data_IF_283535162265
#
_entry.id   IF_283535162265
#
_cell.length_a   1.000
_cell.length_b   1.000
_cell.length_c   1.000
_cell.angle_alpha   90.00
_cell.angle_beta   90.00
_cell.angle_gamma   90.00
#
_symmetry.space_group_name_H-M   'P 1'
#
loop_
_entity.id
_entity.type
_entity.pdbx_description
1 polymer ?
#
# COMPACT_ATOMS: atom_id res chain seq x y z
N UNK A 1 0.80 -32.81 36.80
CA UNK A 1 1.97 -33.06 35.69
C UNK A 1 2.66 -31.94 35.37
N UNK A 2 4.14 -32.08 35.58
CA UNK A 2 5.29 -31.61 34.67
C UNK A 2 4.91 -30.87 33.21
N UNK A 3 4.08 -29.44 33.09
CA UNK A 3 4.14 -29.30 32.02
C UNK A 3 4.88 -29.37 31.00
N UNK A 4 6.20 -29.41 31.10
CA UNK A 4 7.04 -30.31 30.00
C UNK A 4 7.21 -31.69 29.35
N UNK A 5 6.59 -32.47 29.95
CA UNK A 5 6.40 -33.70 30.09
C UNK A 5 5.26 -33.71 28.54
N UNK A 6 4.91 -32.54 28.30
CA UNK A 6 3.48 -32.63 27.11
C UNK A 6 4.38 -31.83 25.67
N UNK A 7 5.04 -31.15 25.98
CA UNK A 7 5.56 -30.30 24.97
C UNK A 7 6.25 -31.39 24.11
N UNK A 8 7.33 -32.55 24.32
CA UNK A 8 8.53 -32.59 23.33
C UNK A 8 7.76 -34.63 22.71
N UNK A 9 6.44 -34.23 22.55
CA UNK A 9 5.51 -35.54 22.65
C UNK A 9 5.14 -36.10 20.98
N UNK A 10 5.47 -36.62 20.37
CA UNK A 10 4.39 -36.94 18.82
C UNK A 10 3.36 -37.82 19.49
N UNK A 11 1.97 -37.39 18.99
CA UNK A 11 1.09 -37.57 19.47
C UNK A 11 0.87 -38.74 18.52
N UNK A 12 0.23 -40.36 18.83
CA UNK A 12 -0.11 -41.42 18.65
C UNK A 12 -1.45 -41.91 19.21
N UNK A 13 -2.04 -42.15 18.32
CA UNK A 13 -3.44 -42.40 18.07
C UNK A 13 -4.10 -43.58 17.19
N UNK A 14 -4.38 -44.86 18.12
CA UNK A 14 -5.31 -45.91 17.50
C UNK A 14 -6.55 -45.84 17.64
N UNK A 15 -7.35 -46.34 16.58
CA UNK A 15 -8.90 -46.35 16.17
C UNK A 15 -9.60 -47.33 16.09
N UNK A 16 -10.42 -48.00 16.71
CA UNK A 16 -11.78 -48.94 16.94
C UNK A 16 -12.84 -48.40 16.45
N UNK A 17 -13.60 -48.53 14.79
CA UNK A 17 -14.51 -48.06 14.70
C UNK A 17 -16.13 -49.37 14.95
N UNK A 18 -17.35 -48.60 15.09
CA UNK A 18 -18.01 -49.46 15.16
C UNK A 18 -18.63 -50.83 14.71
N UNK A 19 -18.61 -51.62 15.34
CA UNK A 19 -18.16 -52.98 14.82
C UNK A 19 -19.92 -53.38 15.39
N UNK A 20 -20.61 -53.79 14.14
CA UNK A 20 -22.00 -53.63 14.34
C UNK A 20 -23.47 -54.67 15.00
N UNK A 21 -22.68 -55.33 15.60
CA UNK A 21 -23.60 -55.88 16.74
C UNK A 21 -23.49 -56.14 18.34
N UNK A 22 -22.29 -54.89 18.61
CA UNK A 22 -22.10 -54.56 20.25
C UNK A 22 -22.76 -52.91 20.06
N UNK A 23 -23.59 -52.79 20.91
CA UNK A 23 -24.08 -51.28 20.82
C UNK A 23 -23.20 -49.59 20.75
N UNK A 24 -23.11 -49.15 20.31
CA UNK A 24 -22.43 -47.74 19.78
C UNK A 24 -20.99 -47.44 20.77
N UNK A 25 -20.24 -48.06 20.48
CA UNK A 25 -18.65 -47.83 21.70
C UNK A 25 -17.89 -47.34 20.44
N UNK A 26 -17.06 -46.22 20.59
CA UNK A 26 -16.04 -46.13 20.34
C UNK A 26 -14.67 -45.87 21.07
N UNK A 27 -13.75 -46.53 20.35
CA UNK A 27 -12.38 -46.85 21.47
C UNK A 27 -11.55 -45.94 20.44
N UNK A 28 -10.73 -45.01 21.40
CA UNK A 28 -9.74 -43.93 20.63
C UNK A 28 -8.30 -44.46 22.27
N UNK A 29 -7.36 -44.99 21.02
CA UNK A 29 -5.86 -45.09 22.27
C UNK A 29 -5.23 -43.85 22.23
N UNK A 30 -4.67 -43.15 23.46
CA UNK A 30 -3.63 -42.29 23.01
C UNK A 30 -2.75 -42.24 24.65
N UNK A 31 -1.49 -42.31 23.96
CA UNK A 31 -0.51 -42.62 24.90
C UNK A 31 -0.15 -41.37 25.47
N UNK A 32 -0.77 -39.87 25.28
CA UNK A 32 -0.45 -39.16 26.49
C UNK A 32 -1.56 -38.24 25.68
N UNK A 33 -2.36 -37.90 26.85
CA UNK A 33 -3.69 -37.21 26.59
C UNK A 33 -3.75 -35.94 27.70
N UNK A 34 -4.34 -35.03 27.26
CA UNK A 34 -5.19 -34.26 28.39
C UNK A 34 -6.11 -34.40 27.44
N UNK A 35 -7.70 -34.51 28.37
CA UNK A 35 -8.80 -34.15 28.30
C UNK A 35 -9.19 -32.77 28.78
N UNK A 36 -9.77 -32.04 28.24
CA UNK A 36 -10.11 -29.89 28.18
C UNK A 36 -11.45 -30.18 28.27
N UNK A 37 -12.08 -30.43 29.54
CA UNK A 37 -13.93 -29.87 29.19
C UNK A 37 -14.22 -28.95 29.72
N UNK A 38 -15.23 -28.31 29.15
CA UNK A 38 -15.37 -26.60 29.54
C UNK A 38 -17.04 -26.62 29.23
N UNK A 39 -17.52 -26.09 29.70
CA UNK A 39 -19.38 -25.49 29.91
C UNK A 39 -19.47 -25.28 28.25
N UNK A 40 -20.86 -25.68 27.78
CA UNK A 40 -20.90 -25.86 26.02
C UNK A 40 -21.24 -24.34 25.88
N UNK A 41 -21.71 -23.62 27.21
CA UNK A 41 -21.92 -22.07 26.93
C UNK A 41 -20.36 -21.32 26.73
N UNK A 42 -19.43 -21.56 27.14
CA UNK A 42 -18.01 -21.39 26.88
C UNK A 42 -17.42 -21.53 25.66
N UNK A 43 -17.82 -22.43 24.58
CA UNK A 43 -17.14 -23.13 23.57
C UNK A 43 -16.58 -22.36 22.22
N UNK A 44 -17.23 -21.32 22.34
CA UNK A 44 -16.77 -19.78 21.27
C UNK A 44 -15.41 -19.24 21.92
N UNK A 45 -15.69 -18.83 23.46
CA UNK A 45 -14.78 -17.84 23.79
C UNK A 45 -13.64 -18.96 24.08
N UNK A 46 -13.24 -20.30 24.14
CA UNK A 46 -12.61 -21.32 24.35
C UNK A 46 -11.60 -21.06 22.77
N UNK A 47 -12.26 -21.28 21.83
CA UNK A 47 -12.09 -21.29 20.32
C UNK A 47 -11.08 -20.31 20.21
N UNK A 48 -11.75 -18.92 20.81
CA UNK A 48 -11.23 -17.45 20.37
C UNK A 48 -9.95 -17.25 21.13
N UNK A 49 -9.32 -17.80 22.44
CA UNK A 49 -8.78 -17.55 23.55
C UNK A 49 -6.99 -17.11 22.74
N UNK A 50 -6.89 -17.99 21.92
CA UNK A 50 -5.71 -17.70 20.91
C UNK A 50 -5.45 -16.58 20.60
N UNK A 51 -5.50 -16.76 19.18
CA UNK A 51 -5.77 -16.02 18.05
C UNK A 51 -7.17 -15.75 17.21
N UNK A 52 -8.37 -14.89 17.62
CA UNK A 52 -9.58 -15.63 17.32
C UNK A 52 -9.66 -15.39 15.60
N UNK A 53 -8.69 -14.50 14.89
CA UNK A 53 -8.24 -14.31 13.23
C UNK A 53 -8.19 -16.19 12.60
N UNK A 54 -7.99 -16.75 13.67
CA UNK A 54 -8.18 -18.34 13.10
C UNK A 54 -9.56 -19.05 12.55
N UNK A 55 -9.82 -18.62 13.96
CA UNK A 55 -11.06 -19.15 14.15
C UNK A 55 -12.31 -18.67 12.84
N UNK A 56 -11.79 -17.75 12.05
CA UNK A 56 -12.81 -17.23 11.10
C UNK A 56 -12.98 -18.24 10.11
N UNK A 57 -12.20 -19.26 9.84
CA UNK A 57 -12.42 -20.12 8.19
C UNK A 57 -13.45 -21.06 9.06
N UNK A 58 -13.77 -21.21 10.40
CA UNK A 58 -14.93 -21.89 10.88
C UNK A 58 -16.00 -21.13 11.74
N UNK A 59 -16.00 -19.47 11.02
CA UNK A 59 -17.19 -18.76 11.26
C UNK A 59 -17.84 -18.82 9.36
N UNK A 60 -16.93 -18.93 8.35
CA UNK A 60 -17.51 -19.16 7.35
C UNK A 60 -17.99 -20.41 7.08
N UNK A 61 -17.22 -21.89 7.54
CA UNK A 61 -18.09 -22.96 7.57
C UNK A 61 -19.38 -23.16 8.19
N UNK A 62 -19.49 -22.46 9.34
CA UNK A 62 -20.89 -22.17 9.87
C UNK A 62 -22.01 -21.67 9.45
N UNK A 63 -21.21 -20.83 8.49
CA UNK A 63 -22.66 -19.46 8.01
C UNK A 63 -22.56 -20.32 6.41
N UNK A 64 -21.86 -21.03 6.11
CA UNK A 64 -22.29 -21.70 4.48
C UNK A 64 -23.26 -22.89 4.81
N UNK A 65 -23.03 -23.90 6.34
CA UNK A 65 -23.88 -24.53 6.27
C UNK A 65 -25.05 -24.28 6.83
N UNK A 66 -25.65 -23.21 7.53
CA UNK A 66 -26.66 -22.31 7.98
C UNK A 66 -27.45 -21.97 6.64
N UNK A 67 -26.65 -21.55 5.42
CA UNK A 67 -27.24 -21.19 4.14
C UNK A 67 -27.84 -22.16 3.22
N UNK A 68 -27.80 -23.23 3.58
CA UNK A 68 -27.89 -24.87 2.99
C UNK A 68 -28.73 -25.19 3.58
N UNK A 69 -29.33 -24.87 4.95
CA UNK A 69 -29.98 -25.46 5.55
C UNK A 69 -31.76 -25.08 5.65
N UNK A 70 -32.67 -25.96 5.24
CA UNK A 70 -34.18 -25.78 5.30
C UNK A 70 -34.73 -26.17 6.01
N UNK A 71 -34.14 -26.06 7.72
CA UNK A 71 -34.45 -27.31 8.30
C UNK A 71 -35.54 -26.05 9.31
N UNK A 72 -35.83 -26.80 10.67
CA UNK A 72 -36.53 -25.86 11.43
C UNK A 72 -35.30 -25.55 12.69
N UNK A 73 -34.01 -26.29 12.57
CA UNK A 73 -32.98 -25.65 13.34
C UNK A 73 -31.97 -24.70 12.85
N UNK A 74 -32.48 -23.78 11.44
CA UNK A 74 -32.13 -22.86 10.77
C UNK A 74 -31.53 -21.79 11.68
N UNK A 75 -32.89 -21.62 12.96
CA UNK A 75 -32.81 -20.49 13.32
C UNK A 75 -31.65 -20.72 14.67
N UNK A 76 -31.35 -21.99 15.27
CA UNK A 76 -30.39 -22.38 15.90
C UNK A 76 -29.06 -22.31 15.69
N UNK A 77 -29.21 -22.74 13.97
CA UNK A 77 -27.49 -22.26 13.63
C UNK A 77 -27.71 -21.06 13.16
N UNK A 78 -28.59 -20.02 13.23
CA UNK A 78 -28.01 -18.31 13.12
C UNK A 78 -27.55 -17.75 14.37
N UNK A 79 -28.09 -18.64 15.17
CA UNK A 79 -27.99 -17.67 16.51
C UNK A 79 -26.78 -18.70 17.14
N UNK A 80 -25.69 -20.18 16.55
CA UNK A 80 -24.60 -20.20 16.18
C UNK A 80 -23.45 -19.23 16.30
N UNK A 81 -24.28 -19.06 14.74
CA UNK A 81 -22.98 -18.06 13.77
C UNK A 81 -23.02 -17.15 14.69
N UNK A 82 -23.89 -15.94 14.90
CA UNK A 82 -23.93 -15.27 15.93
C UNK A 82 -22.91 -15.46 16.76
N UNK A 83 -23.13 -16.18 18.04
CA UNK A 83 -22.27 -16.57 18.90
C UNK A 83 -21.32 -16.51 18.68
N UNK A 84 -20.42 -17.36 17.61
CA UNK A 84 -19.22 -17.53 17.38
C UNK A 84 -18.66 -15.70 16.82
N UNK A 85 -19.05 -15.21 15.50
CA UNK A 85 -19.24 -14.25 15.60
C UNK A 85 -18.90 -12.91 16.30
N UNK A 86 -20.17 -13.17 17.39
CA UNK A 86 -19.47 -12.02 18.87
C UNK A 86 -18.28 -12.68 19.47
N UNK A 87 -17.89 -13.44 19.66
CA UNK A 87 -16.88 -14.31 20.25
C UNK A 87 -15.39 -13.74 19.45
N UNK A 88 -15.33 -13.64 18.28
CA UNK A 88 -14.59 -13.42 17.33
C UNK A 88 -13.85 -12.15 17.40
N UNK A 89 -15.07 -11.28 17.05
CA UNK A 89 -14.96 -9.79 17.41
C UNK A 89 -14.34 -9.44 19.07
N UNK A 90 -14.81 -10.13 19.59
CA UNK A 90 -14.52 -9.65 21.55
C UNK A 90 -13.16 -10.00 22.13
N UNK A 91 -12.73 -10.65 20.80
CA UNK A 91 -11.69 -11.68 21.21
C UNK A 91 -10.18 -11.09 20.19
N UNK A 92 -10.82 -10.10 19.46
CA UNK A 92 -10.17 -9.40 18.03
C UNK A 92 -8.61 -8.97 18.71
N UNK A 93 -7.26 -9.37 18.47
CA UNK A 93 -6.14 -8.84 18.93
C UNK A 93 -5.88 -7.45 18.49
N UNK A 94 -5.05 -6.90 19.45
CA UNK A 94 -4.76 -5.26 18.59
C UNK A 94 -3.52 -6.14 17.73
N UNK A 95 -3.63 -5.01 16.77
CA UNK A 95 -2.76 -4.55 15.91
C UNK A 95 -2.35 -3.98 15.21
N UNK A 96 -1.86 -2.26 15.99
CA UNK A 96 -1.50 -1.65 15.04
C UNK A 96 -0.82 -1.31 14.43
N UNK A 97 0.20 -2.18 13.93
CA UNK A 97 1.00 -2.26 12.61
C UNK A 97 0.88 -3.08 11.73
N UNK A 98 1.18 -2.90 10.73
CA UNK A 98 0.53 -3.28 9.68
C UNK A 98 1.86 -4.77 9.64
N UNK A 99 1.88 -5.90 9.77
CA UNK A 99 2.90 -7.20 9.09
C UNK A 99 3.21 -6.83 7.73
N UNK A 100 4.54 -7.06 7.59
CA UNK A 100 5.27 -6.81 6.21
C UNK A 100 5.06 -8.04 5.44
N UNK A 101 4.43 -9.23 6.16
CA UNK A 101 4.32 -10.35 5.53
C UNK A 101 2.71 -10.62 5.25
N UNK A 102 2.54 -9.59 5.06
CA UNK A 102 0.32 -9.70 4.45
C UNK A 102 0.45 -8.78 3.62
N UNK A 103 0.40 -9.83 2.56
CA UNK A 103 0.63 -9.27 0.97
C UNK A 103 -1.01 -8.10 0.85
N UNK A 104 -0.97 -7.45 0.40
CA UNK A 104 -2.42 -6.99 -0.09
C UNK A 104 -2.86 -7.69 -1.02
N UNK A 105 -4.11 -8.81 -0.44
CA UNK A 105 -4.41 -9.68 -1.10
C UNK A 105 -5.56 -10.61 -0.28
N UNK A 106 -5.11 -10.92 0.92
CA UNK A 106 -6.14 -11.50 1.71
C UNK A 106 -7.19 -10.96 2.30
N UNK A 107 -7.95 -11.44 0.84
CA UNK A 107 -9.26 -10.10 1.32
C UNK A 107 -9.91 -10.44 2.70
N UNK A 108 -9.94 -10.34 3.11
CA UNK A 108 -10.99 -10.26 4.78
C UNK A 108 -12.33 -10.64 4.79
N UNK A 109 -12.22 -11.42 4.76
CA UNK A 109 -13.89 -12.03 3.93
C UNK A 109 -15.13 -11.73 4.83
N UNK A 110 -14.38 -11.19 6.40
CA UNK A 110 -15.11 -11.19 7.53
C UNK A 110 -16.72 -10.09 7.22
N UNK A 111 -16.46 -8.90 6.57
CA UNK A 111 -17.19 -8.13 7.28
C UNK A 111 -18.44 -9.15 5.69
N UNK A 112 -18.33 -9.47 4.99
CA UNK A 112 -19.04 -10.13 3.83
C UNK A 112 -19.45 -11.47 4.54
N UNK A 113 -19.10 -12.01 5.73
CA UNK A 113 -19.31 -13.26 6.55
C UNK A 113 -20.26 -12.73 7.79
N UNK A 114 -20.45 -10.89 8.14
CA UNK A 114 -21.18 -11.12 9.32
C UNK A 114 -21.96 -10.06 8.47
N UNK A 115 -22.12 -9.51 7.28
CA UNK A 115 -23.61 -8.96 6.24
C UNK A 115 -24.21 -10.19 6.22
N UNK A 116 -24.00 -11.24 5.66
CA UNK A 116 -24.71 -12.55 5.60
C UNK A 116 -25.59 -12.86 6.77
N UNK A 117 -25.39 -12.92 8.19
CA UNK A 117 -26.14 -13.07 9.36
C UNK A 117 -27.15 -12.09 9.41
N UNK A 118 -26.84 -10.77 8.28
CA UNK A 118 -27.96 -9.67 8.48
C UNK A 118 -28.00 -9.18 10.42
N UNK A 119 -26.99 -9.08 10.96
CA UNK A 119 -26.78 -8.25 12.63
C UNK A 119 -26.33 -7.24 12.30
N UNK A 120 -26.89 -5.88 12.23
CA UNK A 120 -26.21 -4.78 12.41
C UNK A 120 -25.46 -4.50 13.25
N UNK A 121 -25.74 -5.31 14.41
CA UNK A 121 -24.70 -4.72 15.63
C UNK A 121 -23.12 -5.56 15.12
N UNK A 122 -23.28 -6.43 14.83
CA UNK A 122 -21.85 -6.87 14.39
C UNK A 122 -21.37 -6.78 13.25
N UNK A 123 -21.85 -5.59 12.24
CA UNK A 123 -21.12 -4.77 11.40
C UNK A 123 -20.62 -3.63 11.88
N UNK A 124 -21.35 -2.95 13.01
CA UNK A 124 -20.68 -1.76 13.59
C UNK A 124 -19.67 -1.98 14.51
N UNK A 125 -19.79 -3.11 14.95
CA UNK A 125 -18.31 -3.35 16.40
C UNK A 125 -17.28 -4.24 15.61
N UNK A 126 -17.71 -4.42 14.56
CA UNK A 126 -16.70 -4.55 12.72
C UNK A 126 -15.65 -3.50 12.50
N UNK A 127 -16.65 -2.10 12.27
CA UNK A 127 -16.24 -1.02 12.29
C UNK A 127 -15.88 -0.41 12.84
N UNK A 128 -16.12 0.02 14.09
CA UNK A 128 -15.98 1.12 15.08
C UNK A 128 -14.39 0.31 16.00
N UNK A 129 -14.53 -0.99 15.97
CA UNK A 129 -13.70 -1.59 17.30
C UNK A 129 -12.77 -2.49 16.62
N UNK A 130 -12.85 -3.92 15.35
CA UNK A 130 -11.84 -4.17 14.91
C UNK A 130 -11.14 -3.66 13.79
N UNK A 131 -11.58 -2.76 13.07
CA UNK A 131 -10.66 -1.94 12.19
C UNK A 131 -10.09 -0.67 12.70
N UNK A 132 -10.33 -0.39 13.52
CA UNK A 132 -9.51 0.98 14.75
C UNK A 132 -8.06 0.13 15.41
N UNK A 133 -8.50 -1.07 15.81
CA UNK A 133 -7.22 -1.83 16.86
C UNK A 133 -6.36 -2.37 15.43
N UNK A 134 -6.82 -2.96 14.62
CA UNK A 134 -5.87 -3.59 13.69
C UNK A 134 -5.86 -3.22 12.39
N UNK A 135 -4.97 -2.48 12.18
CA UNK A 135 -4.83 -1.33 10.98
C UNK A 135 -4.44 -2.19 9.41
N UNK A 136 -4.21 -3.74 9.68
CA UNK A 136 -4.18 -5.06 8.36
C UNK A 136 -5.91 -4.62 7.89
N UNK A 137 -6.68 -5.02 8.70
CA UNK A 137 -8.16 -5.47 8.28
C UNK A 137 -8.51 -4.66 7.31
N UNK A 138 -9.20 -5.04 6.83
CA UNK A 138 -10.26 -4.92 5.68
C UNK A 138 -11.39 -5.10 5.55
N UNK A 139 -12.42 -3.95 4.85
CA UNK A 139 -13.74 -4.47 5.09
C UNK A 139 -13.67 -5.07 3.65
N UNK A 140 -13.13 -5.22 2.37
CA UNK A 140 -13.58 -5.43 1.03
C UNK A 140 -14.21 -4.44 0.41
N UNK A 141 -14.61 -5.07 -0.99
CA UNK A 141 -15.54 -4.17 -1.69
C UNK A 141 -16.97 -4.28 -1.13
N UNK A 142 -17.18 -4.76 -0.13
CA UNK A 142 -18.65 -5.41 0.24
C UNK A 142 -18.99 -4.13 1.41
N UNK A 143 -18.21 -3.11 1.75
CA UNK A 143 -18.73 -1.84 2.76
C UNK A 143 -19.80 -1.27 2.08
N UNK A 144 -19.71 -0.88 0.55
CA UNK A 144 -20.49 0.16 0.15
C UNK A 144 -21.92 -0.54 -0.28
N UNK A 145 -22.53 -1.86 -0.13
CA UNK A 145 -23.46 -2.86 -0.33
C UNK A 145 -23.69 -2.93 0.76
N UNK A 146 -23.10 -2.99 1.97
CA UNK A 146 -23.76 -3.04 3.36
C UNK A 146 -24.17 -1.48 3.78
N UNK A 147 -23.46 -0.72 3.70
CA UNK A 147 -24.18 0.98 4.31
C UNK A 147 -25.70 1.17 3.22
N UNK A 148 -25.09 0.71 1.54
CA UNK A 148 -26.71 0.98 1.25
C UNK A 148 -27.74 -0.15 1.53
N UNK A 149 -27.46 -1.14 1.92
CA UNK A 149 -28.35 -1.96 2.38
C UNK A 149 -28.94 -1.13 4.06
N UNK A 150 -28.15 -0.82 4.85
CA UNK A 150 -28.85 -0.49 6.20
C UNK A 150 -28.68 0.55 6.35
N UNK A 151 -28.35 1.37 5.31
CA UNK A 151 -28.27 2.73 5.30
C UNK A 151 -27.05 3.77 5.56
N UNK A 152 -26.62 4.79 5.45
CA UNK A 152 -25.50 5.39 5.34
C UNK A 152 -25.48 5.76 7.09
N UNK A 153 -26.81 5.86 8.00
CA UNK A 153 -26.76 6.44 9.09
C UNK A 153 -26.26 5.80 10.24
N UNK A 154 -26.76 4.51 9.88
CA UNK A 154 -26.92 3.30 10.95
C UNK A 154 -25.45 3.24 11.00
N UNK A 155 -24.63 3.22 10.58
CA UNK A 155 -22.64 2.81 10.85
C UNK A 155 -21.67 4.27 10.91
N UNK A 156 -22.70 5.19 10.69
CA UNK A 156 -22.12 7.09 11.09
C UNK A 156 -20.89 6.91 11.99
N UNK A 157 -21.31 6.74 13.18
CA UNK A 157 -20.85 6.65 14.53
C UNK A 157 -19.45 5.99 14.26
N UNK A 158 -19.97 4.90 13.61
CA UNK A 158 -18.26 3.53 13.45
C UNK A 158 -16.97 4.37 12.35
N UNK A 159 -18.21 4.68 10.90
CA UNK A 159 -16.79 5.32 9.95
C UNK A 159 -16.31 6.72 10.53
N UNK A 160 -17.01 7.29 11.29
CA UNK A 160 -16.38 8.63 11.80
C UNK A 160 -15.55 8.61 12.41
N UNK A 161 -15.20 7.44 13.68
CA UNK A 161 -14.87 7.19 14.80
C UNK A 161 -13.52 6.30 13.80
N UNK A 162 -13.57 5.46 12.95
CA UNK A 162 -12.28 5.03 12.30
C UNK A 162 -11.71 6.16 11.83
N UNK A 163 -12.32 6.77 10.83
CA UNK A 163 -11.50 7.59 9.79
C UNK A 163 -10.76 8.96 10.63
N UNK A 164 -11.36 9.14 12.09
CA UNK A 164 -10.83 10.38 12.75
C UNK A 164 -9.45 9.63 13.40
N UNK A 165 -9.72 7.91 13.23
CA UNK A 165 -8.30 7.53 14.21
C UNK A 165 -7.39 7.20 13.26
N UNK A 166 -6.96 7.57 11.59
CA UNK A 166 -6.30 7.24 10.55
C UNK A 166 -4.65 7.50 11.43
N UNK A 167 -4.09 6.41 11.45
CA UNK A 167 -2.83 6.43 11.84
C UNK A 167 -1.80 6.28 9.96
N UNK A 168 -0.52 6.16 9.94
CA UNK A 168 -0.20 5.69 8.81
C UNK A 168 0.05 4.59 8.42
N UNK A 169 -0.61 3.53 9.29
CA UNK A 169 -0.36 2.09 8.89
C UNK A 169 -1.76 2.16 7.93
N UNK A 170 -2.49 2.57 8.63
CA UNK A 170 -4.34 2.89 7.84
C UNK A 170 -4.64 3.85 6.91
N UNK A 171 -3.13 4.62 6.48
CA UNK A 171 -3.84 5.56 5.83
C UNK A 171 -4.04 5.56 4.56
N UNK A 172 -3.27 4.84 3.34
CA UNK A 172 -3.58 4.28 2.14
C UNK A 172 -4.86 3.51 2.14
N UNK A 173 -5.23 2.09 3.13
CA UNK A 173 -6.70 1.64 3.33
C UNK A 173 -7.75 2.92 3.86
N UNK A 174 -7.71 3.99 4.64
CA UNK A 174 -8.68 4.78 4.52
C UNK A 174 -8.78 5.69 3.25
N UNK A 175 -8.18 6.35 2.92
CA UNK A 175 -8.40 6.55 1.71
C UNK A 175 -8.78 6.25 0.08
N UNK A 176 -8.16 4.98 0.35
CA UNK A 176 -9.03 3.58 -0.62
C UNK A 176 -10.54 3.48 -0.31
N UNK A 177 -10.92 3.36 0.83
CA UNK A 177 -12.30 3.18 1.53
C UNK A 177 -13.12 4.37 1.37
N UNK A 178 -12.65 5.72 1.58
CA UNK A 178 -12.98 7.27 1.65
C UNK A 178 -12.98 7.24 -0.27
N UNK A 179 -12.31 7.02 -0.91
CA UNK A 179 -12.99 6.78 -2.58
C UNK A 179 -14.10 6.28 -2.78
N UNK A 180 -14.03 4.85 -2.38
CA UNK A 180 -15.07 3.81 -2.92
C UNK A 180 -16.26 4.65 -2.25
N UNK A 181 -16.11 4.80 -0.83
CA UNK A 181 -17.45 5.33 -0.44
C UNK A 181 -18.18 6.77 -0.87
N UNK A 182 -17.14 7.48 -1.54
CA UNK A 182 -17.55 8.71 -2.25
C UNK A 182 -17.98 8.77 -3.89
N UNK A 183 -17.35 7.58 -4.07
CA UNK A 183 -17.88 6.97 -5.70
C UNK A 183 -18.89 6.23 -5.74
N UNK A 184 -19.64 5.57 -4.49
CA UNK A 184 -21.19 5.60 -4.76
C UNK A 184 -22.26 6.25 -4.88
N UNK A 185 -22.23 7.10 -4.55
CA UNK A 185 -22.86 8.34 -5.20
C UNK A 185 -24.78 7.58 -5.41
N UNK A 186 -25.09 7.09 -3.81
CA UNK A 186 -26.48 6.56 -3.90
C UNK A 186 -27.31 7.73 -4.10
N UNK A 187 -28.44 7.00 -4.79
CA UNK A 187 -29.76 8.00 -5.20
C UNK A 187 -30.97 7.91 -3.51
N UNK A 188 -31.00 7.43 -2.99
CA UNK A 188 -31.31 7.06 -1.22
C UNK A 188 -30.48 7.77 -0.52
N UNK A 189 -30.95 8.34 0.15
CA UNK A 189 -30.39 8.70 1.72
C UNK A 189 -29.01 9.67 1.17
N UNK A 190 -29.37 10.12 -0.04
CA UNK A 190 -28.09 11.15 -0.56
C UNK A 190 -27.76 12.40 0.87
N UNK A 191 -28.19 12.90 1.16
CA UNK A 191 -28.04 13.70 2.18
C UNK A 191 -27.27 13.38 3.22
N UNK A 192 -27.47 12.22 3.75
CA UNK A 192 -26.74 11.47 5.18
C UNK A 192 -25.51 10.77 4.51
N UNK A 193 -25.45 10.73 3.26
CA UNK A 193 -24.29 10.36 2.73
C UNK A 193 -23.44 11.72 2.52
N UNK A 194 -23.94 12.48 2.09
CA UNK A 194 -23.03 13.95 1.66
C UNK A 194 -21.96 14.13 2.69
N UNK A 195 -23.12 14.37 4.26
CA UNK A 195 -22.83 14.75 5.05
C UNK A 195 -21.48 13.58 5.91
N UNK A 196 -21.98 12.75 5.81
CA UNK A 196 -20.61 11.85 6.28
C UNK A 196 -19.20 11.74 5.34
N UNK A 197 -19.62 12.02 4.13
CA UNK A 197 -18.56 11.88 2.81
C UNK A 197 -17.63 13.50 3.44
N UNK A 198 -18.09 14.69 3.78
CA UNK A 198 -17.81 15.69 3.90
C UNK A 198 -16.78 15.57 5.18
N UNK A 199 -17.53 14.98 6.47
CA UNK A 199 -16.53 14.71 7.40
C UNK A 199 -15.63 13.60 6.86
N UNK A 200 -15.97 12.65 6.56
CA UNK A 200 -14.44 10.85 6.98
C UNK A 200 -13.31 12.43 6.06
N UNK A 201 -14.09 13.00 4.81
CA UNK A 201 -12.79 13.80 3.94
C UNK A 201 -12.03 14.56 4.46
N UNK A 202 -12.85 14.99 5.83
CA UNK A 202 -11.74 16.21 6.51
C UNK A 202 -10.81 15.60 7.38
N UNK A 203 -11.54 14.43 8.09
CA UNK A 203 -10.87 13.77 8.53
C UNK A 203 -9.28 13.23 7.92
N UNK A 204 -9.58 12.40 6.86
CA UNK A 204 -8.47 11.74 6.46
C UNK A 204 -7.67 12.38 6.03
N UNK A 205 -8.13 13.76 5.52
CA UNK A 205 -7.03 14.80 5.24
C UNK A 205 -6.17 15.31 6.12
N UNK A 206 -6.71 16.01 7.15
CA UNK A 206 -6.13 15.98 8.63
C UNK A 206 -5.87 15.26 8.68
N UNK A 207 -5.50 13.76 8.93
CA UNK A 207 -4.46 13.20 9.33
C UNK A 207 -3.31 13.11 8.52
N UNK A 208 -3.45 12.85 7.11
CA UNK A 208 -2.38 12.81 6.01
C UNK A 208 -1.49 14.52 5.97
N UNK A 209 -2.07 15.69 6.56
CA UNK A 209 -0.96 17.05 6.82
C UNK A 209 -0.74 16.89 8.06
N UNK A 210 -1.01 15.89 9.00
CA UNK A 210 -0.50 15.81 10.31
C UNK A 210 0.65 14.70 10.40
N UNK A 211 0.44 13.53 9.57
CA UNK A 211 1.29 12.60 9.43
C UNK A 211 2.64 13.64 8.49
N UNK A 212 2.37 14.26 7.24
CA UNK A 212 2.79 14.61 6.83
C UNK A 212 3.88 15.76 7.39
N UNK A 213 3.42 16.51 8.70
CA UNK A 213 3.82 17.53 9.82
C UNK A 213 4.64 16.71 10.55
N UNK A 214 4.79 15.35 10.99
CA UNK A 214 5.32 14.53 11.77
C UNK A 214 6.84 15.31 11.59
N UNK A 215 7.93 15.57 11.88
CA UNK A 215 9.39 15.77 12.15
C UNK A 215 9.73 14.69 11.42
N UNK A 216 10.66 14.77 10.86
CA UNK A 216 12.00 13.58 10.38
C UNK A 216 12.45 12.78 11.42
N UNK A 217 11.51 11.89 12.18
CA UNK A 217 12.01 10.90 12.52
C UNK A 217 12.07 9.73 11.08
N UNK A 218 13.22 9.75 11.09
CA UNK A 218 13.19 8.44 9.91
C UNK A 218 12.85 6.93 9.79
N UNK A 219 11.35 7.40 10.30
CA UNK A 219 10.06 6.59 9.87
C UNK A 219 10.76 6.16 8.07
N UNK A 220 11.27 4.76 7.98
CA UNK A 220 11.24 4.21 7.09
C UNK A 220 9.47 4.06 6.31
N UNK A 221 8.77 4.18 6.93
CA UNK A 221 7.39 3.87 7.05
C UNK A 221 6.90 5.03 6.15
N UNK A 222 7.18 6.42 6.20
CA UNK A 222 6.75 7.66 5.76
C UNK A 222 7.62 7.16 4.28
N UNK A 223 8.56 6.59 3.86
CA UNK A 223 9.04 6.61 2.47
C UNK A 223 8.33 5.38 1.60
N UNK A 224 7.71 4.38 2.41
CA UNK A 224 6.51 3.25 1.48
C UNK A 224 5.66 3.81 1.53
N UNK A 225 4.63 4.82 1.89
CA UNK A 225 3.06 5.36 1.01
C UNK A 225 3.44 5.71 0.07
N UNK A 226 2.42 4.97 -0.81
CA UNK A 226 1.90 5.29 -2.17
C UNK A 226 1.50 6.66 -2.50
N UNK A 227 2.41 7.73 -2.47
CA UNK A 227 1.77 9.07 -2.02
C UNK A 227 0.67 9.20 -4.08
N UNK A 228 1.19 8.52 -4.73
CA UNK A 228 0.68 8.67 -5.53
C UNK A 228 -1.35 8.16 -6.07
N UNK A 229 -0.79 7.19 -4.95
CA UNK A 229 -2.33 6.66 -5.29
C UNK A 229 -3.00 7.25 -4.23
N UNK A 230 -2.52 7.79 -2.95
CA UNK A 230 -3.18 8.76 -2.01
C UNK A 230 -3.71 10.00 -2.68
N UNK A 231 -2.88 10.61 -3.63
CA UNK A 231 -3.25 11.87 -4.20
C UNK A 231 -4.78 11.67 -5.07
N UNK A 232 -4.60 10.48 -5.90
CA UNK A 232 -5.38 10.37 -7.31
C UNK A 232 -6.87 9.85 -6.20
N UNK A 233 -6.49 9.14 -5.17
CA UNK A 233 -7.70 8.56 -4.48
C UNK A 233 -8.62 9.72 -3.69
N UNK A 234 -7.87 11.01 -3.01
CA UNK A 234 -8.44 11.81 -2.56
C UNK A 234 -8.75 12.81 -4.01
N UNK A 235 -8.17 12.72 -4.85
CA UNK A 235 -8.91 13.72 -5.85
C UNK A 235 -9.98 13.06 -6.46
N UNK A 236 -10.43 11.79 -6.64
CA UNK A 236 -11.92 11.57 -7.40
C UNK A 236 -12.81 11.41 -6.34
N UNK A 237 -12.10 11.20 -4.98
CA UNK A 237 -13.41 11.44 -3.52
C UNK A 237 -13.65 12.74 -3.16
N UNK A 238 -12.83 13.73 -3.58
CA UNK A 238 -12.93 15.05 -3.49
C UNK A 238 -13.67 16.12 -4.50
N UNK A 239 -13.41 15.29 -5.53
CA UNK A 239 -14.09 15.65 -7.12
C UNK A 239 -15.46 15.44 -6.88
N UNK A 240 -16.01 14.08 -6.89
CA UNK A 240 -17.48 13.59 -7.28
C UNK A 240 -18.32 13.95 -6.27
N UNK A 241 -17.97 14.89 -4.64
CA UNK A 241 -18.47 14.82 -3.71
C UNK A 241 -18.21 16.34 -3.42
N UNK A 242 -17.92 17.07 -4.94
CA UNK A 242 -17.99 18.88 -4.76
C UNK A 242 -17.05 19.40 -4.04
N UNK A 243 -16.27 19.02 -2.98
CA UNK A 243 -15.30 19.54 -2.57
C UNK A 243 -14.18 20.23 -2.73
N UNK A 244 -14.20 21.17 -3.38
CA UNK A 244 -13.23 21.81 -4.20
C UNK A 244 -12.31 22.44 -3.50
N UNK A 245 -12.67 23.07 -2.41
CA UNK A 245 -11.66 24.30 -1.38
C UNK A 245 -10.68 22.69 -0.68
N UNK A 246 -11.28 21.73 -0.31
CA UNK A 246 -10.48 20.36 0.38
C UNK A 246 -9.71 20.00 -0.71
N UNK A 247 -10.24 19.55 -1.95
CA UNK A 247 -9.11 19.21 -3.19
C UNK A 247 -7.71 20.40 -3.31
N UNK A 248 -8.39 21.58 -3.66
CA UNK A 248 -7.41 22.57 -3.26
C UNK A 248 -6.45 22.81 -2.27
N UNK A 249 -6.92 22.61 -1.07
CA UNK A 249 -5.98 22.42 0.02
C UNK A 249 -4.91 21.05 -0.03
N UNK A 250 -5.39 19.88 -0.69
CA UNK A 250 -4.56 18.63 -0.13
C UNK A 250 -3.46 19.02 -1.38
N UNK A 251 -4.11 19.40 -2.73
CA UNK A 251 -2.92 19.69 -4.18
C UNK A 251 -1.98 20.85 -3.72
N UNK A 252 -2.36 21.80 -2.69
CA UNK A 252 -1.19 22.44 -2.21
C UNK A 252 -0.22 22.21 -1.31
N UNK A 253 -0.53 22.03 -0.32
CA UNK A 253 -0.12 20.70 0.50
C UNK A 253 0.83 19.50 0.18
N UNK A 254 0.26 18.76 -0.81
CA UNK A 254 1.26 17.89 -1.33
C UNK A 254 2.41 18.53 -2.30
N UNK A 255 2.29 19.96 -3.18
CA UNK A 255 3.07 20.79 -4.53
C UNK A 255 3.96 21.49 -3.33
N UNK A 256 4.07 21.79 -2.06
CA UNK A 256 4.52 22.52 -1.24
C UNK A 256 5.88 21.59 -0.21
N UNK A 257 5.64 19.97 -0.51
CA UNK A 257 6.54 19.53 0.08
C UNK A 257 6.79 18.79 -1.03
N UNK A 258 7.80 18.82 -1.96
CA UNK A 258 8.47 17.86 -2.88
C UNK A 258 8.89 17.08 -2.77
N UNK A 259 9.34 16.71 -1.23
CA UNK A 259 10.64 15.76 -1.14
C UNK A 259 9.84 14.33 -0.68
N UNK A 260 8.60 14.93 -0.36
CA UNK A 260 7.45 13.49 0.17
C UNK A 260 6.64 13.11 -0.64
N UNK A 261 6.47 14.46 -2.04
CA UNK A 261 5.59 14.38 -3.35
C UNK A 261 6.68 14.39 -4.07
N UNK A 262 7.52 14.04 -4.94
CA UNK A 262 8.36 14.13 -6.23
C UNK A 262 7.40 13.98 -7.19
N UNK A 263 7.44 15.14 -7.84
CA UNK A 263 6.45 15.23 -9.30
C UNK A 263 6.55 13.97 -10.17
N UNK A 264 7.61 13.21 -10.19
CA UNK A 264 8.26 12.07 -11.14
C UNK A 264 7.24 10.50 -10.34
N UNK A 265 7.11 10.99 -8.94
CA UNK A 265 6.72 9.28 -8.30
C UNK A 265 5.56 9.55 -7.55
N UNK A 266 4.62 10.91 -7.19
CA UNK A 266 3.76 10.95 -6.56
C UNK A 266 2.67 11.51 -8.02
N UNK A 267 3.15 13.01 -8.38
CA UNK A 267 1.82 13.96 -8.94
C UNK A 267 1.53 13.39 -10.55
N UNK A 268 2.70 12.79 -10.95
CA UNK A 268 2.93 12.22 -12.02
C UNK A 268 2.21 10.92 -12.84
N UNK A 269 2.02 10.20 -11.58
CA UNK A 269 1.67 8.57 -12.01
C UNK A 269 0.35 9.05 -11.15
N UNK A 270 -0.32 9.82 -10.24
CA UNK A 270 -1.15 10.48 -9.84
C UNK A 270 -2.41 11.26 -11.07
N UNK A 271 -2.15 11.71 -11.30
CA UNK A 271 -2.39 12.80 -12.99
C UNK A 271 -2.86 11.88 -13.85
N UNK A 272 -1.89 11.28 -14.75
CA UNK A 272 -1.83 10.38 -15.05
C UNK A 272 -2.68 9.16 -14.93
N UNK A 273 -2.89 8.39 -14.03
CA UNK A 273 -4.18 7.49 -13.48
C UNK A 273 -5.71 8.30 -13.46
N UNK A 274 -6.12 9.67 -13.23
CA UNK A 274 -6.83 10.11 -13.04
C UNK A 274 -7.84 10.27 -14.79
N UNK A 275 -6.32 10.68 -15.31
CA UNK A 275 -6.80 11.54 -16.66
C UNK A 275 -7.82 11.08 -17.48
N UNK A 276 -8.13 9.45 -17.70
CA UNK A 276 -9.83 9.05 -18.39
C UNK A 276 -10.51 9.05 -17.56
N UNK A 277 -10.29 9.27 -16.10
CA UNK A 277 -11.44 9.28 -15.46
C UNK A 277 -11.93 10.69 -15.34
N UNK A 278 -11.31 11.59 -15.07
CA UNK A 278 -11.28 13.06 -15.35
C UNK A 278 -12.27 13.65 -16.79
N UNK A 279 -11.75 13.29 -17.97
CA UNK A 279 -12.49 13.14 -19.26
C UNK A 279 -13.46 13.02 -19.32
N UNK A 280 -14.26 11.52 -18.75
CA UNK A 280 -14.92 11.00 -18.66
C UNK A 280 -16.30 11.52 -17.13
N UNK A 281 -15.59 11.87 -16.40
CA UNK A 281 -16.69 11.89 -15.02
C UNK A 281 -16.82 13.38 -14.93
N UNK A 282 -15.59 14.50 -14.76
CA UNK A 282 -15.53 15.52 -14.35
C UNK A 282 -16.39 16.57 -15.35
N UNK A 283 -17.21 17.10 -15.10
CA UNK A 283 -17.98 18.50 -15.96
C UNK A 283 -17.90 19.51 -15.53
N UNK A 284 -17.83 19.71 -14.03
CA UNK A 284 -17.91 21.08 -13.71
C UNK A 284 -16.24 21.64 -13.53
N UNK A 285 -15.78 22.89 -13.48
CA UNK A 285 -14.68 23.50 -13.42
C UNK A 285 -14.32 22.83 -11.93
N UNK A 286 -13.09 22.76 -11.93
CA UNK A 286 -12.29 22.49 -10.10
C UNK A 286 -11.36 23.38 -10.00
N UNK A 287 -10.96 23.98 -9.50
CA UNK A 287 -9.81 24.95 -9.31
C UNK A 287 -8.71 24.32 -8.86
N UNK A 288 -8.81 23.40 -7.58
CA UNK A 288 -7.95 22.64 -7.03
C UNK A 288 -7.36 21.69 -8.41
N UNK A 289 -8.18 21.08 -9.48
CA UNK A 289 -7.55 19.92 -10.35
C UNK A 289 -7.14 21.23 -11.15
N UNK A 290 -7.28 22.10 -11.56
CA UNK A 290 -6.80 22.98 -12.67
C UNK A 290 -5.82 23.51 -11.93
N UNK A 291 -5.49 23.82 -11.07
CA UNK A 291 -3.96 24.15 -10.51
C UNK A 291 -2.94 23.09 -10.53
N UNK A 292 -3.61 22.02 -10.09
CA UNK A 292 -2.76 20.54 -9.81
C UNK A 292 -2.00 20.33 -11.21
N UNK A 293 -2.85 20.27 -12.58
CA UNK A 293 -2.23 20.29 -13.97
C UNK A 293 -1.56 21.61 -14.42
N UNK A 294 -1.50 22.19 -14.18
CA UNK A 294 -1.12 23.40 -14.46
C UNK A 294 0.50 23.59 -13.72
N UNK A 295 0.40 23.45 -12.28
CA UNK A 295 1.88 23.05 -11.49
C UNK A 295 2.75 22.30 -12.10
N UNK A 296 1.75 20.98 -12.68
CA UNK A 296 2.71 19.94 -12.81
C UNK A 296 3.38 20.02 -14.33
N UNK A 297 2.70 21.07 -15.38
CA UNK A 297 2.70 21.27 -16.53
C UNK A 297 4.01 22.58 -16.68
N UNK A 298 3.78 23.47 -15.76
CA UNK A 298 5.04 24.44 -15.87
C UNK A 298 6.37 23.91 -15.03
N UNK A 299 6.34 22.88 -14.13
CA UNK A 299 7.44 22.21 -14.02
C UNK A 299 8.27 20.92 -14.84
N UNK A 300 6.93 20.93 -15.35
CA UNK A 300 7.43 19.72 -16.92
C UNK A 300 7.69 20.75 -18.07
N UNK A 301 7.58 21.80 -18.50
CA UNK A 301 8.05 23.00 -19.36
C UNK A 301 9.15 23.02 -18.91
N UNK A 302 9.63 22.87 -17.93
CA UNK A 302 10.91 23.80 -17.13
C UNK A 302 12.23 22.68 -17.47
N UNK A 303 11.54 21.65 -17.16
CA UNK A 303 12.71 20.40 -17.49
C UNK A 303 12.63 19.97 -19.21
N UNK A 304 11.97 20.16 -19.72
CA UNK A 304 12.26 19.97 -20.69
C UNK A 304 12.51 21.33 -21.66
N UNK A 305 12.76 22.59 -21.20
CA UNK A 305 13.11 23.68 -21.66
C UNK A 305 14.30 23.48 -22.66
N UNK A 306 15.11 22.50 -22.49
CA UNK A 306 16.61 22.17 -23.08
C UNK A 306 16.51 20.57 -23.41
N UNK A 307 17.22 19.93 -24.19
CA UNK A 307 17.99 18.98 -24.30
C UNK A 307 18.64 18.72 -23.48
N UNK A 308 19.11 17.94 -22.89
CA UNK A 308 20.57 17.36 -22.72
C UNK A 308 21.65 17.54 -23.89
N UNK A 309 22.59 17.57 -23.53
CA UNK A 309 23.61 17.98 -24.61
C UNK A 309 24.31 16.60 -24.65
N UNK A 310 24.81 16.33 -25.55
CA UNK A 310 25.85 15.10 -26.13
C UNK A 310 27.08 15.59 -25.58
N UNK A 311 27.91 14.79 -25.53
CA UNK A 311 29.31 15.09 -25.25
C UNK A 311 30.02 15.39 -26.46
N UNK A 312 30.33 16.54 -26.61
CA UNK A 312 31.20 16.53 -28.09
C UNK A 312 32.79 15.84 -28.45
N UNK A 313 32.96 15.78 -27.14
CA UNK A 313 34.24 15.25 -26.95
C UNK A 313 34.58 14.14 -26.13
N UNK A 314 35.32 13.30 -25.99
CA UNK A 314 35.94 12.61 -24.66
C UNK A 314 36.07 13.01 -23.51
N UNK A 315 36.23 14.08 -23.14
CA UNK A 315 35.99 14.83 -21.77
C UNK A 315 34.77 13.80 -20.79
N UNK A 316 35.25 13.73 -20.00
CA UNK A 316 33.60 13.16 -18.40
C UNK A 316 34.22 13.98 -17.48
N UNK A 317 33.11 14.39 -16.54
CA UNK A 317 33.29 14.60 -15.28
C UNK A 317 33.95 13.96 -14.27
N UNK A 318 35.07 14.43 -13.92
CA UNK A 318 36.45 13.99 -13.00
C UNK A 318 36.12 14.48 -11.52
N UNK A 319 34.82 14.13 -10.87
CA UNK A 319 34.50 14.22 -9.69
C UNK A 319 34.86 13.23 -8.36
N UNK A 320 36.01 13.13 -8.94
CA UNK A 320 36.78 11.45 -7.84
C UNK A 320 37.68 12.41 -6.75
N UNK A 321 37.08 12.29 -5.25
CA UNK A 321 37.33 12.80 -4.49
C UNK A 321 38.93 12.16 -3.85
N UNK A 322 38.83 10.92 -3.91
CA UNK A 322 40.34 10.18 -3.92
C UNK A 322 41.90 11.00 -3.92
N UNK A 323 42.64 11.37 -3.40
CA UNK A 323 43.87 12.30 -4.13
C UNK A 323 44.82 11.05 -3.91
N UNK A 324 44.86 9.61 -4.44
CA UNK A 324 45.88 8.94 -4.67
C UNK A 324 46.42 8.96 -5.97
N UNK A 325 47.76 8.52 -6.18
CA UNK A 325 48.52 8.43 -7.66
C UNK A 325 47.59 8.03 -8.73
N UNK A 326 46.83 7.25 -8.36
CA UNK A 326 46.10 6.16 -9.53
C UNK A 326 44.66 6.59 -9.89
N UNK A 327 44.03 7.90 -9.15
CA UNK A 327 42.62 8.38 -8.94
C UNK A 327 43.43 9.60 -9.76
N UNK A 328 44.61 9.79 -9.36
CA UNK A 328 45.23 11.16 -10.11
C UNK A 328 45.33 10.95 -11.85
N UNK A 329 45.93 9.53 -12.23
CA UNK A 329 45.78 9.35 -13.66
C UNK A 329 44.41 9.37 -13.86
N UNK A 330 43.47 8.74 -13.32
CA UNK A 330 42.36 8.57 -13.83
C UNK A 330 41.62 9.85 -14.00
N UNK A 331 41.65 11.01 -13.04
CA UNK A 331 41.43 12.06 -13.43
C UNK A 331 41.84 12.78 -14.78
N UNK A 332 43.30 13.04 -14.98
CA UNK A 332 43.41 13.21 -16.05
C UNK A 332 43.18 12.85 -17.23
N UNK A 333 43.29 11.14 -17.63
CA UNK A 333 42.43 10.57 -18.37
C UNK A 333 41.13 11.10 -18.66
N UNK A 334 40.04 11.53 -17.66
CA UNK A 334 38.78 11.56 -17.94
C UNK A 334 38.33 13.07 -18.66
N UNK A 335 39.53 13.52 -18.53
CA UNK A 335 39.84 15.26 -18.82
C UNK A 335 40.26 15.22 -19.94
N UNK A 336 40.69 14.42 -20.45
CA UNK A 336 41.48 14.23 -21.62
C UNK A 336 40.28 14.52 -22.81
N UNK A 337 40.37 15.38 -23.99
CA UNK A 337 39.78 15.09 -24.84
C UNK A 337 39.29 14.15 -26.03
N UNK A 338 40.75 13.46 -26.55
CA UNK A 338 41.05 12.55 -27.38
C UNK A 338 41.30 11.30 -27.01
N UNK A 339 41.17 11.64 -25.82
CA UNK A 339 41.56 9.96 -25.83
C UNK A 339 40.52 9.22 -24.75
N UNK A 340 40.04 7.98 -25.56
CA UNK A 340 39.03 7.26 -25.56
C UNK A 340 38.97 6.29 -24.68
N UNK A 341 40.16 5.79 -24.43
CA UNK A 341 40.45 4.59 -24.00
C UNK A 341 41.61 4.54 -23.38
N UNK A 342 41.96 4.36 -21.91
CA UNK A 342 43.35 4.44 -21.09
C UNK A 342 43.49 2.69 -20.53
N UNK A 343 44.97 2.88 -20.57
CA UNK A 343 45.48 1.37 -20.34
C UNK A 343 45.89 1.36 -18.85
N UNK A 344 45.24 0.49 -17.63
CA UNK A 344 45.80 1.01 -16.17
C UNK A 344 46.81 -0.70 -15.72
N UNK A 345 48.12 -0.45 -16.35
CA UNK A 345 48.62 -1.72 -16.20
C UNK A 345 49.24 -1.47 -14.56
N UNK A 346 48.55 -2.57 -13.33
CA UNK A 346 49.17 -2.14 -12.11
C UNK A 346 48.41 -3.59 -11.59
N UNK A 347 48.86 -3.72 -9.93
CA UNK A 347 48.13 -4.92 -9.74
C UNK A 347 46.88 -4.89 -9.14
N UNK A 348 46.28 -6.22 -8.57
CA UNK A 348 44.83 -6.52 -8.61
C UNK A 348 44.30 -5.16 -7.21
N UNK A 349 44.80 -5.14 -6.12
CA UNK A 349 44.59 -4.19 -5.00
C UNK A 349 44.11 -2.74 -5.63
N UNK A 350 44.86 -2.45 -7.00
CA UNK A 350 45.04 -0.86 -7.21
C UNK A 350 43.91 -0.92 -8.12
N UNK A 351 43.50 -1.60 -9.05
CA UNK A 351 42.87 -2.10 -9.78
C UNK A 351 41.45 -1.83 -9.72
N UNK A 352 40.51 -2.99 -8.42
CA UNK A 352 39.95 -2.81 -7.49
C UNK A 352 39.57 -1.50 -6.84
N UNK A 353 40.49 -0.90 -6.90
CA UNK A 353 40.68 0.71 -5.98
C UNK A 353 40.00 1.54 -6.98
N UNK A 354 40.34 1.45 -8.40
CA UNK A 354 39.86 2.33 -9.36
C UNK A 354 38.58 2.00 -10.27
N UNK A 355 38.03 0.71 -10.34
CA UNK A 355 36.94 -0.03 -10.28
C UNK A 355 35.72 0.76 -9.40
N UNK A 356 36.36 0.14 -7.78
CA UNK A 356 34.74 1.27 -6.73
C UNK A 356 34.89 2.27 -6.67
N UNK A 357 36.06 3.13 -7.28
CA UNK A 357 36.22 4.71 -7.20
C UNK A 357 34.99 5.16 -8.82
N UNK A 358 35.57 4.25 -9.80
CA UNK A 358 34.43 4.41 -11.35
C UNK A 358 33.33 4.26 -10.75
N UNK A 359 33.17 3.58 -10.05
CA UNK A 359 31.12 3.41 -9.62
C UNK A 359 30.91 4.08 -8.98
N UNK A 360 31.73 4.74 -7.99
CA UNK A 360 31.14 5.29 -6.72
C UNK A 360 30.96 6.53 -7.76
N UNK A 361 31.46 7.27 -8.29
CA UNK A 361 31.17 8.80 -9.23
C UNK A 361 30.93 8.69 -10.29
N UNK A 362 30.37 7.40 -10.83
CA UNK A 362 29.46 7.78 -11.88
C UNK A 362 30.17 8.17 -12.97
N UNK A 363 31.46 7.94 -13.26
CA UNK A 363 32.47 8.43 -14.29
C UNK A 363 32.07 8.01 -15.48
N UNK A 364 31.10 7.75 -16.24
CA UNK A 364 31.17 7.11 -17.87
C UNK A 364 31.92 6.54 -18.39
N UNK A 365 32.33 5.29 -17.41
CA UNK A 365 33.21 4.05 -18.23
C UNK A 365 32.95 3.00 -18.29
N UNK A 366 33.27 2.29 -19.22
CA UNK A 366 32.85 0.70 -18.79
C UNK A 366 34.50 0.57 -18.92
N UNK A 367 34.70 -0.84 -18.06
CA UNK A 367 35.91 -1.22 -17.76
C UNK A 367 35.61 -3.02 -17.65
N UNK A 368 37.31 -3.26 -17.81
CA UNK A 368 37.83 -4.60 -18.68
C UNK A 368 38.82 -5.28 -18.01
N UNK A 369 39.16 -6.10 -17.71
CA UNK A 369 40.44 -6.68 -17.37
C UNK A 369 40.90 -7.44 -18.27
N UNK A 370 42.40 -7.22 -18.68
CA UNK A 370 42.93 -7.88 -19.74
C UNK A 370 43.96 -8.46 -19.05
N UNK A 371 44.19 -10.13 -18.91
CA UNK A 371 44.93 -10.67 -18.90
C UNK A 371 45.93 -11.32 -19.76
N UNK A 372 46.61 -10.32 -20.19
CA UNK A 372 48.22 -11.06 -21.54
C UNK A 372 49.04 -10.74 -20.75
N UNK A 373 49.56 -10.24 -20.18
CA UNK A 373 50.80 -10.00 -19.18
C UNK A 373 50.54 -9.87 -17.40
N UNK A 374 51.94 -9.63 -17.21
CA UNK A 374 51.83 -8.96 -15.50
C UNK A 374 52.59 -8.22 -14.98
N UNK A 375 51.83 -7.19 -14.62
CA UNK A 375 50.56 -7.39 -13.84
C UNK A 375 49.53 -7.23 -14.98
N UNK A 376 48.18 -7.75 -14.29
CA UNK A 376 47.01 -7.39 -15.97
C UNK A 376 46.81 -6.07 -15.58
N UNK A 377 45.93 -5.56 -16.94
CA UNK A 377 45.52 -3.93 -17.29
C UNK A 377 44.38 -3.76 -17.03
N UNK A 378 44.01 -2.80 -16.47
CA UNK A 378 42.51 -2.84 -16.41
C UNK A 378 42.39 -1.40 -17.51
N UNK A 379 41.37 -1.58 -18.58
CA UNK A 379 41.37 -1.46 -19.57
C UNK A 379 39.89 -0.42 -19.48
N UNK A 380 39.97 1.03 -19.44
CA UNK A 380 39.08 2.08 -19.49
C UNK A 380 38.50 2.51 -20.46
N UNK A 381 37.40 2.03 -20.94
CA UNK A 381 36.63 3.21 -22.35
C UNK A 381 35.59 4.03 -21.79
N UNK A 382 36.14 5.52 -22.45
CA UNK A 382 34.86 6.48 -22.03
C UNK A 382 33.29 6.14 -22.78
N UNK A 383 32.37 6.21 -22.05
CA UNK A 383 30.89 5.87 -22.65
C UNK A 383 30.01 7.22 -22.42
N UNK A 384 28.76 7.09 -22.61
CA UNK A 384 27.94 8.14 -22.20
C UNK A 384 26.89 7.65 -21.80
N UNK A 385 27.22 7.14 -20.56
CA UNK A 385 26.30 6.38 -19.62
C UNK A 385 25.04 7.77 -19.04
N UNK A 386 25.68 8.46 -18.58
CA UNK A 386 25.25 9.48 -17.99
C UNK A 386 24.34 10.46 -19.10
N UNK A 387 24.94 10.99 -19.67
CA UNK A 387 24.06 12.05 -20.73
C UNK A 387 23.13 10.69 -21.51
N UNK A 388 23.04 9.43 -21.80
CA UNK A 388 22.07 8.47 -22.09
C UNK A 388 20.75 8.52 -20.97
N UNK A 389 21.36 8.53 -19.70
CA UNK A 389 20.45 8.69 -18.42
C UNK A 389 19.62 9.54 -18.65
N UNK A 390 20.06 10.71 -18.54
CA UNK A 390 19.49 12.12 -19.06
C UNK A 390 18.62 12.30 -20.03
N UNK A 391 19.18 11.64 -21.19
CA UNK A 391 18.19 11.98 -22.64
C UNK A 391 16.89 10.77 -21.92
N UNK A 392 16.85 9.58 -21.11
CA UNK A 392 16.32 8.85 -21.24
C UNK A 392 15.04 9.43 -20.22
N UNK A 393 15.61 10.58 -19.41
CA UNK A 393 14.82 10.70 -18.54
C UNK A 393 13.72 12.11 -18.66
N UNK A 394 14.46 13.28 -19.67
CA UNK A 394 13.85 13.93 -20.64
C UNK A 394 13.01 13.44 -21.51
N UNK A 395 13.18 12.36 -22.00
CA UNK A 395 12.70 12.10 -23.14
C UNK A 395 11.06 11.32 -22.66
N UNK A 396 11.38 10.73 -20.74
CA UNK A 396 10.24 10.82 -20.21
C UNK A 396 9.44 11.94 -19.69
N UNK A 397 9.98 12.63 -19.26
CA UNK A 397 9.42 14.28 -19.33
C UNK A 397 8.34 14.48 -20.33
N UNK A 398 9.35 14.53 -21.24
CA UNK A 398 8.47 14.80 -22.71
C UNK A 398 6.89 14.10 -22.81
N UNK A 399 7.25 13.01 -22.70
CA UNK A 399 5.52 12.20 -22.62
C UNK A 399 4.87 12.37 -21.44
N UNK A 400 5.31 12.60 -20.62
CA UNK A 400 4.41 13.31 -19.34
C UNK A 400 3.94 14.73 -19.51
N UNK A 401 4.68 15.70 -19.95
CA UNK A 401 4.08 16.73 -20.38
C UNK A 401 3.25 16.69 -21.71
N UNK A 402 3.36 15.70 -22.92
CA UNK A 402 2.16 15.46 -23.56
C UNK A 402 0.65 14.95 -22.85
N UNK A 403 1.00 13.96 -21.97
CA UNK A 403 -0.06 13.12 -20.85
C UNK A 403 -0.90 14.47 -19.90
N UNK A 404 0.09 15.59 -19.43
CA UNK A 404 -0.51 16.56 -18.52
C UNK A 404 -1.31 17.69 -19.39
N UNK A 405 -0.40 18.14 -20.72
CA UNK A 405 -1.46 18.74 -21.33
C UNK A 405 -2.68 18.13 -21.83
N UNK A 406 -3.18 17.19 -22.24
CA UNK A 406 -3.77 16.42 -23.15
C UNK A 406 -4.88 15.85 -21.57
N UNK A 407 -4.24 16.21 -20.36
CA UNK A 407 -5.41 15.66 -19.42
C UNK A 407 -6.11 17.91 -19.36
N UNK A 408 -5.17 18.65 -18.95
CA UNK A 408 -5.86 20.09 -18.97
C UNK A 408 -6.71 19.95 -19.78
N UNK A 409 -6.72 19.80 -21.39
CA UNK A 409 -7.70 19.71 -22.54
C UNK A 409 -8.80 19.12 -22.00
N UNK A 410 -8.84 18.05 -21.31
CA UNK A 410 -9.95 17.55 -20.72
C UNK A 410 -10.81 18.08 -19.75
N UNK A 411 -10.12 19.30 -18.79
CA UNK A 411 -10.73 19.43 -18.03
C UNK A 411 -11.73 20.78 -18.36
N UNK A 412 -12.61 20.93 -17.88
CA UNK A 412 -13.93 21.98 -18.28
C UNK A 412 -12.99 23.62 -18.01
N UNK A 413 -13.81 23.97 -18.61
CA UNK A 413 -13.39 25.46 -18.34
C UNK A 413 -14.65 26.39 -17.37
N UNK A 414 -13.59 27.44 -16.69
CA UNK A 414 -14.34 27.72 -15.67
C UNK A 414 -15.25 28.85 -16.83
N UNK A 415 -16.30 28.80 -17.12
CA UNK A 415 -17.28 30.11 -17.22
C UNK A 415 -17.05 31.03 -16.21
N UNK A 416 -16.80 31.93 -16.79
CA UNK A 416 -16.65 33.58 -16.28
C UNK A 416 -17.87 33.93 -15.76
#
# INVERSE_FOLDING_TARGET
LDPESLRDVKPEEEFEGYTGNAGMTLERWYRHAAVILWPERKHFEVLCDDDSRKVLPVLEQMVARWKESTSKDAEVQKSQCIGLATAILTKWPENPHRSFHQREGEKDNLLKILAALAEPGLIGRFLGEVMVKDAAVDPGKSLVDVCQTYGWDTYRNELEALFKSTTIESLERNVRLLEEICLANPRKQKEAWTELCGTISRDVVSALEAIDGEKASPDWRLSQLNRAQLLSGLARALSVTGQSELLWGVVSHALALPEKYPLRIAHLPALISLGPWIKKKIKISSSGLSRWVAACREQLERLTSQAPREPTDFRREAAISCKCADCAELRRFLEDPNEAVHRFSMRQDRRSHLEEKIRQHKCDLDFTTERKRSPHTLVCTKNKASYQAELKTYRQDEQALASVISIQESLPRSTT
#
